data_IF_306438625915
#
_entry.id   IF_306438625915
#
_cell.length_a   1.000
_cell.length_b   1.000
_cell.length_c   1.000
_cell.angle_alpha   90.00
_cell.angle_beta   90.00
_cell.angle_gamma   90.00
#
_symmetry.space_group_name_H-M   'P 1'
#
loop_
_entity.id
_entity.type
_entity.pdbx_description
1 polymer ?
#
# COMPACT_ATOMS: atom_id res chain seq x y z
N UNK A 1 -16.33 30.42 2.12
CA UNK A 1 -15.75 30.20 2.92
C UNK A 1 -15.52 28.49 3.65
N UNK A 2 -16.62 27.82 2.36
CA UNK A 2 -16.24 26.30 2.70
C UNK A 2 -15.63 25.71 1.48
N UNK A 3 -15.00 26.65 0.29
CA UNK A 3 -14.72 26.26 -1.39
C UNK A 3 -12.94 26.07 -0.30
N UNK A 4 -12.40 26.62 0.41
CA UNK A 4 -11.10 26.10 0.91
C UNK A 4 -10.72 24.86 1.88
N UNK A 5 -12.06 24.42 2.42
CA UNK A 5 -12.32 23.27 3.31
C UNK A 5 -12.15 22.18 2.45
N UNK A 6 -12.37 21.94 1.13
CA UNK A 6 -12.46 20.99 0.05
C UNK A 6 -11.49 21.00 -0.59
N UNK A 7 -10.68 21.81 -1.28
CA UNK A 7 -9.30 21.73 -1.65
C UNK A 7 -8.38 20.50 -0.59
N UNK A 8 -8.66 21.15 1.08
CA UNK A 8 -6.89 20.53 1.82
C UNK A 8 -7.97 18.81 2.00
N UNK A 9 -9.20 18.44 1.83
CA UNK A 9 -9.69 17.08 1.54
C UNK A 9 -9.62 16.25 0.57
N UNK A 10 -9.40 17.05 -0.32
CA UNK A 10 -9.20 16.38 -1.68
C UNK A 10 -7.59 16.27 -1.86
N UNK A 11 -6.98 16.70 -1.00
CA UNK A 11 -5.44 17.14 -1.07
C UNK A 11 -4.99 15.80 -0.39
N UNK A 12 -5.42 15.86 0.84
CA UNK A 12 -5.39 14.22 1.64
C UNK A 12 -5.56 12.82 1.34
N UNK A 13 -6.97 12.97 0.02
CA UNK A 13 -7.33 11.68 -0.14
C UNK A 13 -6.24 11.58 -1.64
N UNK A 14 -5.68 12.24 -2.20
CA UNK A 14 -4.39 12.16 -3.34
C UNK A 14 -3.69 11.38 -2.31
N UNK A 15 -3.12 12.23 -1.55
CA UNK A 15 -2.06 11.37 -0.92
C UNK A 15 -1.87 10.30 -0.30
N UNK A 16 -2.92 9.86 0.40
CA UNK A 16 -3.13 8.25 0.77
C UNK A 16 -3.42 7.34 -0.20
N UNK A 17 -4.22 7.67 -1.29
CA UNK A 17 -3.87 7.00 -2.66
C UNK A 17 -3.04 6.91 -3.32
N UNK A 18 -1.50 7.68 -3.23
CA UNK A 18 -0.26 7.49 -3.53
C UNK A 18 0.28 6.64 -2.86
N UNK A 19 0.14 6.42 -1.49
CA UNK A 19 0.51 5.88 -0.80
C UNK A 19 0.60 4.23 -0.76
N UNK A 20 -0.91 4.33 -0.59
CA UNK A 20 -1.99 2.88 -1.01
C UNK A 20 -0.91 2.33 -2.06
N UNK A 21 -0.44 2.99 -3.24
CA UNK A 21 -0.03 2.47 -4.42
C UNK A 21 1.35 2.28 -4.32
N UNK A 22 2.32 3.21 -3.35
CA UNK A 22 3.58 2.63 -3.11
C UNK A 22 3.71 1.49 -2.27
N UNK A 23 3.16 0.73 -1.42
CA UNK A 23 2.82 -0.49 -0.65
C UNK A 23 2.49 -1.29 -1.12
N UNK A 24 1.33 -1.49 -2.61
CA UNK A 24 0.95 -2.42 -3.71
C UNK A 24 -0.76 -2.26 -2.47
N UNK A 25 -1.35 -1.71 -2.54
CA UNK A 25 -2.28 -1.70 -2.04
C UNK A 25 -3.44 -0.76 -2.31
N UNK A 26 -4.64 -1.31 -3.31
CA UNK A 26 -5.73 -1.41 -3.95
C UNK A 26 -7.18 -1.46 -3.75
N UNK A 27 -7.44 -1.28 -2.26
CA UNK A 27 -8.65 -1.24 -1.73
C UNK A 27 -9.14 -0.21 -0.79
N UNK A 28 -10.02 0.17 -0.95
CA UNK A 28 -10.91 1.41 -0.29
C UNK A 28 -10.74 1.05 1.19
N UNK A 29 -10.27 -0.28 1.85
CA UNK A 29 -10.04 -0.40 2.95
C UNK A 29 -8.61 0.06 3.85
N UNK A 30 -7.38 -0.02 2.56
CA UNK A 30 -6.25 0.47 2.71
C UNK A 30 -6.53 1.66 3.12
N UNK A 31 -6.50 2.59 2.09
CA UNK A 31 -6.83 4.32 1.64
C UNK A 31 -7.63 4.70 3.05
N UNK A 32 -8.64 3.74 3.39
CA UNK A 32 -9.32 4.41 4.72
C UNK A 32 -8.35 4.23 6.01
N UNK A 33 -7.42 3.10 6.00
CA UNK A 33 -6.67 2.70 7.40
C UNK A 33 -5.66 3.90 7.36
N UNK A 34 -4.72 4.59 5.91
CA UNK A 34 -4.15 5.58 6.05
C UNK A 34 -4.85 6.27 6.59
N UNK A 35 -5.47 6.92 5.87
CA UNK A 35 -6.34 8.67 6.73
C UNK A 35 -6.69 8.16 8.17
N UNK A 36 -6.83 7.17 8.48
CA UNK A 36 -7.52 6.76 9.88
C UNK A 36 -6.13 6.91 11.19
N UNK A 37 -5.53 6.60 10.25
CA UNK A 37 -3.66 6.68 10.90
C UNK A 37 -3.10 7.63 10.80
N UNK A 38 -2.91 8.46 9.72
CA UNK A 38 -2.41 9.86 9.23
C UNK A 38 -0.98 9.28 8.64
N UNK A 39 -0.75 8.24 7.88
CA UNK A 39 0.12 7.75 7.72
C UNK A 39 0.31 8.47 6.04
N UNK A 40 -0.38 9.27 5.54
CA UNK A 40 -0.30 10.41 4.75
C UNK A 40 0.44 11.41 4.77
N UNK A 41 0.65 11.36 5.91
CA UNK A 41 1.74 12.66 7.01
C UNK A 41 2.76 11.91 7.15
N UNK A 42 2.78 11.02 7.34
CA UNK A 42 4.17 10.22 7.90
C UNK A 42 5.09 10.50 6.77
N UNK A 43 6.04 10.72 6.89
CA UNK A 43 7.37 10.50 5.65
C UNK A 43 7.62 9.63 5.95
N UNK A 44 7.58 8.48 4.40
CA UNK A 44 7.95 7.47 4.28
C UNK A 44 9.06 6.99 4.52
N UNK A 45 10.08 6.44 5.94
CA UNK A 45 11.47 5.97 5.84
C UNK A 45 11.92 5.96 4.50
N UNK A 46 12.72 5.97 3.82
CA UNK A 46 13.36 4.97 2.37
C UNK A 46 13.30 4.09 2.65
N UNK A 47 13.13 3.43 3.98
CA UNK A 47 13.81 1.83 3.80
C UNK A 47 12.39 0.82 4.49
N UNK A 48 11.39 1.67 4.09
CA UNK A 48 10.58 0.03 3.78
C UNK A 48 10.85 -0.50 2.46
N UNK A 49 11.58 -1.44 2.06
CA UNK A 49 11.75 -2.17 1.46
C UNK A 49 10.39 -2.49 0.68
N UNK A 50 10.02 -2.53 -0.40
CA UNK A 50 8.82 -3.21 -1.19
C UNK A 50 8.80 -4.63 -0.68
N UNK A 51 8.13 -5.13 0.32
CA UNK A 51 7.69 -6.68 0.56
C UNK A 51 6.95 -7.60 -0.68
N UNK A 52 6.82 -7.15 -1.46
CA UNK A 52 6.37 -7.67 -2.37
C UNK A 52 7.98 -8.55 -3.55
N UNK A 53 8.99 -8.12 -2.48
CA UNK A 53 10.06 -9.15 -3.71
C UNK A 53 11.19 -9.09 -2.68
N UNK A 54 10.96 -9.79 -1.16
CA UNK A 54 11.66 -10.38 0.28
C UNK A 54 11.74 -11.78 -0.51
N UNK A 55 12.44 -11.99 -1.17
CA UNK A 55 11.58 -13.68 -1.61
C UNK A 55 10.81 -14.59 -0.65
N UNK A 56 9.96 -14.61 -1.10
CA UNK A 56 9.42 -16.24 -0.94
C UNK A 56 10.39 -16.98 -0.72
N UNK A 57 10.94 -18.05 -0.04
CA UNK A 57 11.63 -19.05 0.09
C UNK A 57 10.86 -19.69 -0.95
N UNK A 58 10.94 -19.90 -2.20
CA UNK A 58 10.76 -20.71 -3.80
C UNK A 58 10.76 -21.86 -3.17
N UNK A 59 11.73 -22.42 -2.12
CA UNK A 59 11.51 -23.92 -1.47
C UNK A 59 11.12 -24.05 -0.24
N UNK A 60 9.50 -24.02 -0.60
CA UNK A 60 9.13 -24.89 0.82
C UNK A 60 8.52 -26.01 0.11
N UNK A 61 8.48 -27.17 1.28
CA UNK A 61 8.41 -28.34 1.23
C UNK A 61 6.64 -28.58 0.64
N UNK A 62 5.96 -28.17 0.57
CA UNK A 62 4.50 -28.34 0.24
C UNK A 62 4.67 -28.03 -1.46
N UNK A 63 5.41 -26.88 -1.50
CA UNK A 63 5.22 -25.76 -2.82
C UNK A 63 5.45 -27.09 -4.21
N UNK A 64 4.55 -27.29 -4.61
CA UNK A 64 5.12 -28.21 -5.87
C UNK A 64 4.71 -27.29 -6.90
N UNK A 65 5.80 -27.28 -8.33
CA UNK A 65 5.76 -27.05 -9.18
C UNK A 65 5.90 -27.07 -10.43
N UNK A 66 5.41 -26.44 -12.01
CA UNK A 66 4.79 -26.97 -12.92
C UNK A 66 4.84 -28.55 -13.53
N UNK A 67 6.23 -28.78 -13.02
CA UNK A 67 6.15 -30.52 -13.16
C UNK A 67 5.40 -30.81 -12.43
N UNK A 68 4.59 -30.90 -11.11
CA UNK A 68 3.90 -32.00 -10.84
C UNK A 68 2.03 -32.27 -11.32
N UNK A 69 1.49 -30.92 -12.10
CA UNK A 69 0.43 -31.11 -12.99
C UNK A 69 0.43 -31.80 -14.94
N UNK A 70 0.34 -32.83 -14.86
CA UNK A 70 0.22 -32.81 -16.30
C UNK A 70 -0.90 -32.68 -17.08
#
# INVERSE_FOLDING_TARGET
MWELLGSARAMEQAVACKRALDIGAHSYKSVESILKNNLDQTVLSETSPLTNGKGTPTSHEYIRGKHYFK
#
